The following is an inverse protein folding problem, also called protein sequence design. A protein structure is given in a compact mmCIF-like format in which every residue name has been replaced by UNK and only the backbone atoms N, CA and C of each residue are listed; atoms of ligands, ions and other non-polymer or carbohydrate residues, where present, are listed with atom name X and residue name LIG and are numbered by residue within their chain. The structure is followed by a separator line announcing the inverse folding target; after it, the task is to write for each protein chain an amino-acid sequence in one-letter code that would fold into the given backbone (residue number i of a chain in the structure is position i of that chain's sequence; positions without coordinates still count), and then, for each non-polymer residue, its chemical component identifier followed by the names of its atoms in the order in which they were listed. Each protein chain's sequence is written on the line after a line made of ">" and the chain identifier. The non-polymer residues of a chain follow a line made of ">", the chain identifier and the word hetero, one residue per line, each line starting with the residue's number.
data_IF_913250990397
#
_entry.id   IF_913250990397
#
_cell.length_a   1.000
_cell.length_b   1.000
_cell.length_c   1.000
_cell.angle_alpha   90.00
_cell.angle_beta   90.00
_cell.angle_gamma   90.00
#
_symmetry.space_group_name_H-M   'P 1'
#
loop_
_entity.id
_entity.type
_entity.pdbx_description
1 polymer ?
#
# COMPACT_ATOMS: atom_id res chain seq x y z
N UNK A 1 10.37 -46.64 0.41
CA UNK A 1 10.69 -44.99 0.40
C UNK A 1 11.13 -44.92 -1.17
N UNK A 2 11.57 -45.17 -1.93
CA UNK A 2 12.72 -45.22 -3.18
C UNK A 2 12.18 -43.92 -3.90
N UNK A 3 10.79 -43.10 -3.98
CA UNK A 3 10.63 -42.13 -4.49
C UNK A 3 10.36 -40.98 -3.76
N UNK A 4 10.58 -40.65 -2.44
CA UNK A 4 10.22 -39.27 -1.74
C UNK A 4 11.57 -38.41 -2.52
N UNK A 5 10.47 -37.14 -2.42
CA UNK A 5 11.11 -36.17 -2.95
C UNK A 5 11.08 -35.90 -4.56
N UNK A 6 10.28 -36.87 -5.34
CA UNK A 6 10.60 -36.58 -6.57
C UNK A 6 9.41 -36.07 -6.77
N UNK A 7 9.32 -35.16 -7.98
CA UNK A 7 7.73 -34.31 -8.16
C UNK A 7 7.38 -35.01 -9.54
N UNK A 8 6.23 -35.25 -9.92
CA UNK A 8 5.76 -36.15 -11.04
C UNK A 8 5.54 -34.81 -11.81
N UNK A 9 6.22 -35.48 -13.15
CA UNK A 9 6.40 -34.63 -14.53
C UNK A 9 4.43 -34.01 -14.84
N UNK A 10 3.75 -34.92 -14.25
CA UNK A 10 2.40 -35.64 -15.34
C UNK A 10 1.50 -34.03 -14.69
N UNK A 11 1.89 -33.98 -13.25
CA UNK A 11 1.15 -33.44 -12.30
C UNK A 11 1.70 -32.05 -11.33
N UNK A 12 2.67 -32.34 -11.52
CA UNK A 12 3.73 -30.92 -10.51
C UNK A 12 3.42 -31.49 -9.26
N UNK A 13 3.38 -32.89 -8.78
CA UNK A 13 3.07 -32.94 -6.65
C UNK A 13 3.91 -33.75 -6.75
N UNK A 14 4.68 -33.02 -5.61
CA UNK A 14 5.73 -33.64 -4.92
C UNK A 14 5.58 -35.32 -4.05
N UNK A 15 6.27 -36.62 -4.49
CA UNK A 15 6.27 -37.55 -3.65
C UNK A 15 6.53 -37.36 -2.46
N UNK A 16 5.78 -37.14 -1.29
CA UNK A 16 6.14 -36.36 0.54
C UNK A 16 4.73 -37.04 1.30
N UNK A 17 5.74 -37.09 2.41
CA UNK A 17 4.44 -37.61 3.69
C UNK A 17 3.17 -36.58 3.94
N UNK A 18 2.17 -36.99 3.80
CA UNK A 18 1.18 -35.95 3.93
C UNK A 18 1.08 -34.83 4.55
N UNK A 19 2.09 -34.77 6.23
CA UNK A 19 2.47 -34.23 6.97
C UNK A 19 3.16 -32.57 6.52
N UNK A 20 3.29 -32.43 5.42
CA UNK A 20 4.40 -31.48 4.40
C UNK A 20 3.30 -30.49 4.57
N UNK A 21 2.10 -31.11 4.49
CA UNK A 21 0.32 -30.30 3.81
C UNK A 21 0.42 -29.32 5.15
N UNK A 22 0.56 -29.42 6.12
CA UNK A 22 0.84 -28.67 7.47
C UNK A 22 1.46 -27.81 7.26
N UNK A 23 3.04 -27.55 6.86
CA UNK A 23 3.98 -26.78 6.78
C UNK A 23 3.82 -25.52 5.48
N UNK A 24 3.83 -26.19 4.67
CA UNK A 24 4.34 -26.10 3.61
C UNK A 24 2.79 -24.74 3.19
N UNK A 25 3.31 -22.97 3.01
CA UNK A 25 2.56 -22.10 2.94
C UNK A 25 2.16 -22.15 1.82
N UNK A 26 0.75 -21.46 1.05
CA UNK A 26 0.30 -20.42 -0.05
C UNK A 26 0.29 -19.36 0.55
N UNK A 27 0.39 -18.51 -0.81
CA UNK A 27 -0.17 -17.15 -0.98
C UNK A 27 -0.65 -16.57 -1.99
N UNK A 28 -1.92 -15.22 -1.72
CA UNK A 28 -2.19 -15.19 -2.64
C UNK A 28 -2.19 -13.41 -3.19
N UNK A 29 -1.78 -13.54 -4.22
CA UNK A 29 -1.20 -12.39 -5.22
C UNK A 29 -2.28 -11.00 -5.46
N UNK A 30 -2.34 -10.29 -4.76
CA UNK A 30 -3.18 -8.91 -4.49
C UNK A 30 -2.92 -7.96 -5.61
N UNK A 31 -4.42 -7.77 -6.61
CA UNK A 31 -3.75 -6.83 -7.26
C UNK A 31 -3.37 -5.22 -7.15
N UNK A 32 -3.97 -4.83 -6.49
CA UNK A 32 -3.56 -4.06 -5.34
C UNK A 32 -2.98 -4.10 -3.52
N UNK A 33 -2.00 -3.18 -3.39
CA UNK A 33 -1.39 -3.14 -2.30
C UNK A 33 -2.66 -2.91 -1.02
N UNK A 34 -2.39 -3.71 0.04
CA UNK A 34 -3.65 -3.26 1.18
C UNK A 34 -3.24 -2.84 2.31
N UNK A 35 -3.64 -2.34 3.33
CA UNK A 35 -3.03 -2.35 4.92
C UNK A 35 -3.72 -3.34 5.59
N UNK A 36 -2.64 -3.97 6.78
CA UNK A 36 -3.02 -4.98 7.86
C UNK A 36 -3.61 -3.85 8.81
N UNK A 37 -4.87 -4.74 8.58
CA UNK A 37 -6.05 -3.72 10.03
C UNK A 37 -5.34 -3.47 11.09
N UNK A 38 -4.31 -4.61 11.90
CA UNK A 38 -3.99 -4.61 13.17
C UNK A 38 -3.15 -2.96 13.34
N UNK A 39 -2.48 -2.92 12.31
CA UNK A 39 -1.31 -1.58 12.15
C UNK A 39 -2.28 -0.21 11.93
N UNK A 40 -3.55 -0.42 11.47
CA UNK A 40 -4.28 0.64 11.07
C UNK A 40 -5.23 1.06 12.28
N UNK A 41 -5.97 0.14 12.40
CA UNK A 41 -6.35 -0.34 14.08
C UNK A 41 -6.49 -0.35 15.25
N UNK A 42 -5.47 -0.38 15.07
CA UNK A 42 -4.11 -1.03 16.35
C UNK A 42 -4.47 0.34 17.43
N UNK A 43 -4.73 0.34 18.63
CA UNK A 43 -4.17 1.65 19.19
C UNK A 43 -2.93 1.37 20.54
N UNK A 44 -1.64 2.43 20.13
CA UNK A 44 -2.32 3.36 19.39
C UNK A 44 -1.80 2.61 17.75
N UNK A 45 -2.24 3.62 16.80
CA UNK A 45 -2.34 3.21 15.76
C UNK A 45 -0.44 3.39 14.82
N UNK A 46 -0.04 2.13 14.80
CA UNK A 46 1.52 2.41 13.96
C UNK A 46 1.44 2.82 13.03
N UNK A 47 0.56 3.27 12.07
CA UNK A 47 0.72 4.07 10.83
C UNK A 47 0.34 5.02 10.69
N UNK A 48 -0.59 5.23 11.64
CA UNK A 48 -0.90 7.04 12.28
C UNK A 48 0.29 7.83 12.39
N UNK A 49 0.97 6.97 13.74
CA UNK A 49 2.31 7.58 14.44
C UNK A 49 3.22 7.53 13.40
N UNK A 50 3.57 6.66 12.95
CA UNK A 50 4.96 6.88 11.39
C UNK A 50 4.46 7.85 10.93
N UNK A 51 2.89 8.41 10.36
CA UNK A 51 3.14 9.27 9.08
C UNK A 51 2.82 10.72 9.57
N UNK A 52 2.63 10.45 11.01
CA UNK A 52 1.94 11.98 11.74
C UNK A 52 0.80 12.18 11.09
N UNK A 53 -0.06 11.14 11.29
CA UNK A 53 -1.90 11.14 10.49
C UNK A 53 -3.01 10.80 11.82
N UNK A 54 -3.65 11.63 11.65
CA UNK A 54 -5.13 11.20 12.97
C UNK A 54 -5.71 9.75 11.85
N UNK A 55 -5.62 8.93 12.99
CA UNK A 55 -5.98 7.69 12.71
C UNK A 55 -7.27 7.20 12.07
N UNK A 56 -8.18 8.73 12.36
CA UNK A 56 -9.44 9.08 11.59
C UNK A 56 -8.97 9.58 9.97
N UNK A 57 -8.54 10.44 9.72
CA UNK A 57 -7.74 10.79 8.85
C UNK A 57 -7.49 9.72 7.74
N UNK A 58 -6.10 8.42 8.64
CA UNK A 58 -5.72 7.44 7.62
C UNK A 58 -6.82 6.64 7.16
N UNK A 59 -7.93 6.21 8.14
CA UNK A 59 -8.91 5.52 7.64
C UNK A 59 -9.68 5.85 6.80
N UNK A 60 -10.13 7.08 6.67
CA UNK A 60 -10.51 8.34 5.54
C UNK A 60 -10.08 7.88 3.80
N UNK A 61 -8.76 7.54 4.43
CA UNK A 61 -7.53 7.86 2.56
C UNK A 61 -8.10 5.51 2.19
N UNK A 62 -7.70 5.26 3.39
CA UNK A 62 -7.97 3.97 3.52
C UNK A 62 -9.32 3.43 2.90
N UNK A 63 -10.09 3.61 3.40
CA UNK A 63 -11.59 3.57 2.58
C UNK A 63 -11.80 4.28 1.49
N UNK A 64 -11.39 4.80 0.91
CA UNK A 64 -11.56 5.59 -0.27
C UNK A 64 -12.07 6.73 -0.65
N UNK A 65 -12.60 7.28 0.93
CA UNK A 65 -13.46 8.62 1.10
C UNK A 65 -12.76 10.14 1.01
N UNK A 66 -11.64 9.88 1.45
CA UNK A 66 -11.00 11.38 0.97
C UNK A 66 -9.11 10.46 -0.22
N UNK A 67 -8.32 11.80 -0.49
CA UNK A 67 -7.39 11.63 -1.57
C UNK A 67 -6.09 12.18 -0.56
N UNK A 68 -5.29 11.88 -0.57
CA UNK A 68 -3.96 12.27 0.03
C UNK A 68 -3.11 12.92 -0.89
N UNK A 69 -2.36 13.68 -0.95
CA UNK A 69 -1.52 14.21 -1.68
C UNK A 69 -0.05 13.71 -1.34
N UNK A 70 0.33 12.94 -2.50
CA UNK A 70 1.80 12.29 -1.57
C UNK A 70 3.28 12.94 -2.32
N UNK A 71 2.66 13.86 -3.43
CA UNK A 71 4.33 14.82 -3.66
C UNK A 71 3.23 16.15 -4.44
N UNK A 72 4.36 16.88 -3.97
CA UNK A 72 4.03 18.36 -4.69
C UNK A 72 5.55 19.05 -5.50
N UNK A 73 5.08 19.35 -6.60
CA UNK A 73 6.45 20.10 -7.32
C UNK A 73 6.35 21.49 -7.25
N UNK A 74 7.02 21.49 -6.09
CA UNK A 74 7.85 23.20 -5.57
C UNK A 74 8.37 24.07 -6.83
N UNK A 75 8.49 23.67 -7.99
CA UNK A 75 9.32 24.84 -8.90
C UNK A 75 7.88 25.02 -9.78
N UNK A 76 7.01 24.17 -10.23
CA UNK A 76 5.87 24.50 -10.84
C UNK A 76 5.33 25.35 -10.15
N UNK A 77 4.44 25.34 -8.50
CA UNK A 77 3.76 26.05 -7.66
C UNK A 77 4.49 27.26 -7.54
N UNK A 78 5.74 27.54 -7.39
CA UNK A 78 6.61 28.91 -7.15
C UNK A 78 6.02 29.90 -8.83
N UNK A 79 6.47 28.89 -9.90
CA UNK A 79 6.15 29.41 -11.00
C UNK A 79 4.55 29.69 -11.31
N UNK A 80 3.79 29.11 -10.83
CA UNK A 80 2.65 29.20 -10.97
C UNK A 80 2.31 30.35 -9.91
N UNK A 81 2.30 30.34 -9.05
CA UNK A 81 2.05 31.29 -8.08
C UNK A 81 2.41 32.77 -8.66
N UNK A 82 3.69 32.90 -9.34
CA UNK A 82 4.52 34.31 -9.41
C UNK A 82 3.50 34.68 -10.74
N UNK A 83 2.94 33.87 -11.46
CA UNK A 83 2.46 34.22 -12.99
C UNK A 83 0.91 34.46 -12.32
N UNK A 84 0.07 33.98 -10.95
CA UNK A 84 -0.92 33.87 -10.73
C UNK A 84 -0.65 35.70 -9.50
N UNK A 85 0.12 35.98 -9.42
CA UNK A 85 0.24 37.55 -8.55
C UNK A 85 0.56 38.74 -9.72
N UNK A 86 1.36 38.36 -10.61
CA UNK A 86 1.33 39.06 -11.66
C UNK A 86 -0.18 39.67 -12.49
N UNK A 87 -0.77 38.33 -12.63
CA UNK A 87 -2.22 38.26 -13.30
C UNK A 87 -3.06 39.48 -12.32
N UNK A 88 -3.24 39.16 -10.88
CA UNK A 88 -4.28 40.16 -9.73
C UNK A 88 -3.35 41.65 -9.98
N UNK A 89 -2.30 41.59 -10.10
CA UNK A 89 -1.38 43.08 -9.91
C UNK A 89 -1.51 43.60 -10.97
N UNK A 90 -2.16 43.16 -12.39
CA UNK A 90 -2.51 43.82 -13.61
C UNK A 90 -3.61 44.01 -13.63
N UNK A 91 -5.01 43.63 -12.88
CA UNK A 91 -6.38 43.65 -12.89
C UNK A 91 -6.80 44.20 -11.66
N UNK A 92 -5.51 45.02 -10.56
CA UNK A 92 -6.12 46.09 -9.90
C UNK A 92 -5.61 47.59 -10.15
N UNK A 93 -4.83 47.26 -11.37
CA UNK A 93 -4.18 48.71 -12.19
C UNK A 93 -5.31 49.58 -12.85
#
# INVERSE_FOLDING_TARGET
>A
MRYRGIVCDKCGVEVARAKVRRERMGHIELASPVSHIWFVKGTPSNLGLLLDISPRNLERVLYFAQYIVTHVDEQARGEAIGRTREEIAKLES
#
